data_IF_080746363724
#
_entry.id   IF_080746363724
#
_cell.length_a   1.000
_cell.length_b   1.000
_cell.length_c   1.000
_cell.angle_alpha   90.00
_cell.angle_beta   90.00
_cell.angle_gamma   90.00
#
_symmetry.space_group_name_H-M   'P 1'
#
loop_
_entity.id
_entity.type
_entity.pdbx_description
1 polymer ?
#
# COMPACT_ATOMS: atom_id res chain seq x y z
N UNK A 1 3.47 -30.01 -7.54
CA UNK A 1 3.00 -29.24 -7.47
C UNK A 1 3.62 -27.85 -8.04
N UNK A 2 3.52 -28.28 -9.81
CA UNK A 2 4.22 -27.40 -10.12
C UNK A 2 3.93 -26.08 -10.49
N UNK A 3 3.28 -25.39 -9.97
CA UNK A 3 1.94 -24.33 -10.30
C UNK A 3 2.91 -22.86 -9.33
N UNK A 4 3.24 -23.31 -7.97
CA UNK A 4 4.08 -22.25 -7.01
C UNK A 4 5.58 -21.99 -7.68
N UNK A 5 6.04 -22.78 -7.91
CA UNK A 5 7.66 -22.43 -8.27
C UNK A 5 7.86 -21.48 -9.82
N UNK A 6 7.10 -21.88 -10.78
CA UNK A 6 7.13 -20.81 -12.20
C UNK A 6 6.74 -19.33 -11.56
N UNK A 7 6.04 -18.84 -10.66
CA UNK A 7 5.37 -17.66 -10.37
C UNK A 7 6.61 -17.29 -9.54
N UNK A 8 7.08 -18.20 -8.22
CA UNK A 8 8.63 -17.55 -7.09
C UNK A 8 9.45 -16.98 -8.28
N UNK A 9 9.60 -17.86 -9.32
CA UNK A 9 11.12 -17.25 -9.83
C UNK A 9 10.80 -16.31 -10.59
N UNK A 10 9.58 -15.72 -11.02
CA UNK A 10 8.92 -14.04 -11.45
C UNK A 10 9.26 -13.11 -10.39
N UNK A 11 9.29 -13.74 -9.42
CA UNK A 11 9.43 -12.44 -8.21
C UNK A 11 10.85 -12.26 -7.97
N UNK A 12 11.17 -11.15 -8.55
CA UNK A 12 12.78 -10.49 -8.36
C UNK A 12 12.45 -9.65 -7.46
N UNK A 13 13.86 -9.52 -6.32
CA UNK A 13 13.73 -8.39 -5.59
C UNK A 13 13.06 -7.30 -5.40
N UNK A 14 12.70 -6.49 -6.36
CA UNK A 14 12.11 -5.36 -7.00
C UNK A 14 10.91 -5.63 -7.05
N UNK A 15 10.51 -6.84 -7.79
CA UNK A 15 8.92 -6.85 -7.26
C UNK A 15 8.42 -7.60 -5.98
N UNK A 16 8.89 -7.59 -5.44
CA UNK A 16 9.00 -8.34 -3.97
C UNK A 16 8.75 -7.34 -3.13
N UNK A 17 9.52 -6.45 -2.72
CA UNK A 17 9.98 -4.93 -2.50
C UNK A 17 8.52 -4.00 -2.83
N UNK A 18 8.26 -3.90 -4.00
CA UNK A 18 6.50 -3.51 -3.99
C UNK A 18 5.69 -4.16 -3.65
N UNK A 19 5.63 -5.25 -3.97
CA UNK A 19 4.94 -6.19 -3.46
C UNK A 19 4.34 -6.01 -1.87
N UNK A 20 5.39 -6.01 -1.20
CA UNK A 20 5.52 -5.76 0.28
C UNK A 20 5.19 -4.58 0.68
N UNK A 21 5.65 -3.43 -0.30
CA UNK A 21 5.19 -2.34 0.49
C UNK A 21 3.83 -1.71 0.30
N UNK A 22 3.20 -2.27 -1.10
CA UNK A 22 1.52 -2.50 -0.89
C UNK A 22 0.82 -3.62 0.50
N UNK A 23 1.62 -4.34 0.52
CA UNK A 23 0.91 -5.22 1.38
C UNK A 23 0.82 -3.85 3.04
N UNK A 24 1.75 -3.58 3.49
CA UNK A 24 2.00 -2.78 4.27
C UNK A 24 1.59 -1.35 4.38
N UNK A 25 1.02 -0.46 3.28
CA UNK A 25 0.21 -0.16 2.92
C UNK A 25 -1.28 -0.12 3.31
N UNK A 26 -1.63 -1.11 2.84
CA UNK A 26 -2.95 -2.08 2.69
C UNK A 26 -3.55 -2.28 4.36
N UNK A 27 -2.22 -2.99 5.03
CA UNK A 27 -2.36 -3.71 6.48
C UNK A 27 -2.68 -2.36 7.42
N UNK A 28 -1.71 -1.11 7.18
CA UNK A 28 -2.01 0.03 7.97
C UNK A 28 -3.12 0.27 8.06
N UNK A 29 -3.64 0.63 6.10
CA UNK A 29 -4.86 1.76 6.05
C UNK A 29 -6.26 0.87 6.92
N UNK A 30 -6.11 -0.68 6.62
CA UNK A 30 -7.00 -1.63 7.21
C UNK A 30 -7.21 -1.74 8.70
N UNK A 31 -6.09 -1.27 9.49
CA UNK A 31 -6.32 -1.11 10.82
C UNK A 31 -6.46 0.60 11.39
N UNK A 32 -6.55 1.12 10.42
CA UNK A 32 -7.23 2.86 10.51
C UNK A 32 -8.07 3.01 10.26
N UNK A 33 -8.70 1.86 9.73
CA UNK A 33 -10.46 1.87 9.04
C UNK A 33 -11.07 1.14 9.97
N UNK A 34 -10.45 -0.04 11.09
CA UNK A 34 -11.08 -0.58 11.65
C UNK A 34 -11.25 -0.15 13.20
N UNK A 35 -10.49 1.00 13.10
CA UNK A 35 -10.47 2.06 14.83
C UNK A 35 -11.66 2.87 14.24
N UNK A 36 -12.73 2.45 14.95
CA UNK A 36 -13.86 3.33 15.24
C UNK A 36 -13.88 4.71 16.49
N UNK A 37 -13.61 5.44 15.66
CA UNK A 37 -13.91 6.96 16.31
C UNK A 37 -12.56 7.51 17.32
N UNK A 38 -12.20 8.65 17.10
CA UNK A 38 -10.50 8.64 17.61
C UNK A 38 -10.94 9.10 19.54
N UNK A 39 -10.98 8.32 20.14
CA UNK A 39 -10.47 8.27 21.69
C UNK A 39 -8.89 7.99 21.76
N UNK A 40 -8.54 7.29 21.15
CA UNK A 40 -7.27 7.12 21.78
C UNK A 40 -5.69 7.67 20.39
N UNK A 41 -4.41 8.28 21.19
CA UNK A 41 -3.79 8.46 20.47
C UNK A 41 -2.79 7.62 19.11
N UNK A 42 -3.09 6.37 19.67
CA UNK A 42 -2.82 5.19 18.61
C UNK A 42 -3.24 4.85 17.27
N UNK A 43 -4.39 5.72 16.90
CA UNK A 43 -5.63 5.78 16.31
C UNK A 43 -4.80 7.06 15.12
N UNK A 44 -4.15 7.57 15.95
CA UNK A 44 -2.93 8.86 14.94
C UNK A 44 -1.75 8.34 14.28
N UNK A 45 -1.23 6.86 15.26
CA UNK A 45 -0.06 6.83 14.27
C UNK A 45 -0.52 5.56 13.24
N UNK A 46 -1.63 4.85 13.51
CA UNK A 46 -2.13 4.06 12.20
C UNK A 46 -2.64 4.80 11.41
N UNK A 47 -2.59 4.80 9.81
CA UNK A 47 -3.02 5.60 8.96
C UNK A 47 -1.92 6.66 8.50
N UNK A 48 -1.15 7.27 9.45
CA UNK A 48 -0.12 7.92 9.52
C UNK A 48 0.84 7.01 8.27
N UNK A 49 1.49 5.65 8.73
CA UNK A 49 2.44 5.06 8.25
C UNK A 49 2.04 4.90 6.78
N UNK A 50 0.81 4.55 6.48
CA UNK A 50 0.16 4.18 5.26
C UNK A 50 0.13 5.59 4.29
N UNK A 51 0.04 6.72 4.76
CA UNK A 51 0.10 8.08 4.34
C UNK A 51 1.84 8.31 4.10
N UNK A 52 2.48 7.92 5.00
CA UNK A 52 3.81 8.31 4.78
C UNK A 52 4.44 7.32 3.69
N UNK A 53 4.08 5.78 3.39
CA UNK A 53 4.39 5.09 2.73
C UNK A 53 4.42 5.39 1.01
N UNK A 54 2.64 5.72 0.88
CA UNK A 54 2.57 6.29 -0.12
C UNK A 54 3.04 7.58 -0.63
N UNK A 55 3.44 8.42 0.09
CA UNK A 55 4.28 9.60 -0.69
C UNK A 55 5.52 9.16 -0.89
N UNK A 56 5.89 8.51 -0.10
CA UNK A 56 7.79 7.83 -0.74
C UNK A 56 7.43 6.92 -2.49
N UNK A 57 6.41 6.57 -2.50
CA UNK A 57 6.26 5.59 -3.52
C UNK A 57 5.88 6.59 -4.47
N UNK A 58 4.89 7.70 -4.14
CA UNK A 58 3.95 8.50 -5.47
C UNK A 58 5.00 9.16 -6.34
N UNK A 59 6.12 9.33 -5.65
CA UNK A 59 7.05 9.96 -6.40
C UNK A 59 8.25 9.12 -7.67
N UNK A 60 7.73 8.10 -7.13
CA UNK A 60 8.53 6.99 -8.02
C UNK A 60 7.63 6.79 -9.66
N UNK A 61 6.43 6.82 -9.28
CA UNK A 61 5.18 6.76 -10.34
C UNK A 61 5.43 8.17 -11.03
N UNK A 62 5.68 9.42 -11.08
CA UNK A 62 5.71 10.09 -11.77
C UNK A 62 6.95 10.01 -12.87
N UNK A 63 7.74 9.22 -12.87
CA UNK A 63 8.99 8.64 -13.38
C UNK A 63 8.72 7.02 -14.57
N UNK A 64 7.35 6.43 -14.49
CA UNK A 64 7.12 4.93 -14.93
C UNK A 64 5.67 5.12 -14.30
N UNK A 65 4.55 5.74 -15.25
CA UNK A 65 3.55 5.80 -14.49
C UNK A 65 2.86 4.43 -14.77
N UNK A 66 2.79 3.76 -15.61
CA UNK A 66 2.59 2.65 -16.52
C UNK A 66 2.68 1.20 -15.65
N UNK A 67 3.14 1.18 -14.59
CA UNK A 67 3.79 0.06 -14.01
C UNK A 67 2.34 -0.31 -12.90
N UNK A 68 2.81 -1.85 -13.00
CA UNK A 68 1.30 -2.17 -12.01
C UNK A 68 0.80 -1.61 -10.75
N UNK A 69 2.65 -1.42 -10.23
CA UNK A 69 2.17 -1.14 -8.42
C UNK A 69 2.01 0.47 -8.57
N UNK A 70 2.59 1.66 -9.38
CA UNK A 70 1.54 2.53 -9.60
C UNK A 70 0.49 2.74 -9.47
N UNK A 71 -0.76 1.71 -10.57
CA UNK A 71 -1.85 1.88 -10.64
C UNK A 71 -2.15 1.58 -9.14
N UNK A 72 -1.70 0.45 -8.67
CA UNK A 72 -2.35 -0.17 -7.12
C UNK A 72 -2.05 0.82 -5.92
N UNK A 73 -1.45 1.95 -6.55
CA UNK A 73 -1.18 3.45 -5.77
C UNK A 73 -2.43 4.33 -5.53
N UNK A 74 -2.74 4.30 -6.71
CA UNK A 74 -3.94 5.32 -7.36
C UNK A 74 -5.10 5.46 -6.41
N UNK A 75 -5.55 3.71 -7.07
CA UNK A 75 -6.41 2.80 -6.40
C UNK A 75 -6.54 3.31 -4.83
N UNK A 76 -5.72 3.02 -3.98
CA UNK A 76 -5.15 3.15 -2.66
C UNK A 76 -5.61 4.32 -2.55
N UNK A 77 -5.01 5.51 -2.92
CA UNK A 77 -5.30 7.18 -2.76
C UNK A 77 -7.04 7.34 -2.80
N UNK A 78 -7.64 7.02 -3.66
CA UNK A 78 -9.20 6.71 -3.75
C UNK A 78 -9.69 6.22 -2.71
N UNK A 79 -9.41 4.85 -2.52
CA UNK A 79 -9.84 4.29 -1.39
C UNK A 79 -9.58 5.07 0.08
N UNK A 80 -8.79 5.85 0.20
CA UNK A 80 -8.41 6.31 1.13
C UNK A 80 -9.26 7.62 1.37
N UNK A 81 -9.01 8.83 0.37
CA UNK A 81 -10.24 9.49 0.19
C UNK A 81 -11.21 9.52 0.54
N UNK A 82 -12.07 7.88 -0.17
CA UNK A 82 -13.70 7.68 0.10
C UNK A 82 -13.51 7.13 1.98
N UNK A 83 -12.83 7.18 2.53
CA UNK A 83 -13.22 6.49 3.98
C UNK A 83 -12.57 7.74 4.91
N UNK A 84 -11.95 8.83 4.28
CA UNK A 84 -11.89 10.43 4.96
C UNK A 84 -12.91 10.89 4.88
N UNK A 85 -14.08 10.44 3.52
CA UNK A 85 -15.44 11.66 3.63
C UNK A 85 -16.73 10.80 4.89
#
# INVERSE_FOLDING_TARGET
SEGCEYYVDKIDQNIYEKLKTLHDLYDDFNKFKKETLPTNSDTYKNGNICVELYKKNVDVCNKNYKNGFCMKLIDFKKEYEEHMI
#
